data_IF_777796299834
#
_entry.id   IF_777796299834
#
_cell.length_a   1.000
_cell.length_b   1.000
_cell.length_c   1.000
_cell.angle_alpha   90.00
_cell.angle_beta   90.00
_cell.angle_gamma   90.00
#
_symmetry.space_group_name_H-M   'P 1'
#
loop_
_entity.id
_entity.type
_entity.pdbx_description
1 polymer ?
#
# COMPACT_ATOMS: atom_id res chain seq x y z
N UNK A 1 11.95 3.65 18.03
CA UNK A 1 11.34 3.12 19.86
C UNK A 1 9.99 3.59 19.75
N UNK A 2 9.51 4.85 19.72
CA UNK A 2 8.30 5.20 20.07
C UNK A 2 7.01 4.71 19.12
N UNK A 3 7.09 3.92 18.05
CA UNK A 3 5.88 3.80 17.28
C UNK A 3 5.49 1.68 17.64
N UNK A 4 6.14 1.31 18.17
CA UNK A 4 6.36 -0.22 18.14
C UNK A 4 5.62 -0.46 18.89
N UNK A 5 5.44 0.16 20.53
CA UNK A 5 4.15 0.00 21.68
C UNK A 5 2.77 0.39 21.18
N UNK A 6 2.87 1.74 20.32
CA UNK A 6 1.76 1.88 20.25
C UNK A 6 0.82 0.84 18.59
N UNK A 7 1.44 0.01 17.81
CA UNK A 7 1.18 -0.67 16.83
C UNK A 7 0.90 -2.29 16.86
N UNK A 8 1.76 -2.83 18.03
CA UNK A 8 1.42 -4.03 18.62
C UNK A 8 1.66 -5.42 17.54
N UNK A 9 1.55 -5.16 16.37
CA UNK A 9 1.94 -6.06 15.24
C UNK A 9 0.18 -6.77 15.13
N UNK A 10 -0.81 -5.61 15.27
CA UNK A 10 -2.29 -5.78 14.49
C UNK A 10 -2.50 -5.35 13.22
N UNK A 11 -3.57 -5.56 12.88
CA UNK A 11 -3.96 -5.40 11.21
C UNK A 11 -2.59 -4.99 10.43
N UNK A 12 -2.32 -6.56 9.92
CA UNK A 12 -0.91 -6.08 9.19
C UNK A 12 0.09 -5.70 9.37
N UNK A 13 0.90 -5.04 10.63
CA UNK A 13 1.86 -4.40 11.14
C UNK A 13 2.36 -5.17 11.58
N UNK A 14 4.19 -5.02 11.37
CA UNK A 14 5.05 -5.94 11.87
C UNK A 14 4.66 -6.59 13.82
N UNK A 15 4.86 -7.26 14.17
CA UNK A 15 5.28 -7.45 15.33
C UNK A 15 6.22 -7.80 15.81
N UNK A 16 6.54 -7.04 16.84
CA UNK A 16 7.85 -7.01 17.69
C UNK A 16 7.25 -7.94 18.80
N UNK A 17 8.66 -8.91 19.21
CA UNK A 17 8.44 -9.82 19.89
C UNK A 17 9.42 -9.18 21.04
N UNK A 18 10.86 -8.69 21.04
CA UNK A 18 11.55 -8.09 22.10
C UNK A 18 12.76 -7.53 21.52
N UNK A 19 13.09 -6.79 22.48
CA UNK A 19 14.34 -5.44 22.26
C UNK A 19 15.11 -5.86 23.01
N UNK A 20 16.42 -5.90 22.28
CA UNK A 20 17.58 -5.95 23.47
C UNK A 20 18.43 -5.27 23.17
N UNK A 21 19.69 -4.81 23.93
CA UNK A 21 20.16 -3.47 23.71
C UNK A 21 21.57 -3.83 24.42
N UNK A 22 22.57 -3.64 23.64
CA UNK A 22 24.17 -3.48 23.88
C UNK A 22 24.54 -2.23 24.29
N UNK A 23 25.89 -1.92 24.31
CA UNK A 23 26.63 -0.25 24.29
C UNK A 23 26.61 -0.02 22.72
N UNK A 24 26.48 -1.31 22.02
CA UNK A 24 26.93 -0.35 20.15
C UNK A 24 25.67 -0.91 19.02
N UNK A 25 24.85 -1.56 19.61
CA UNK A 25 23.73 -2.26 18.93
C UNK A 25 22.90 -2.36 19.59
N UNK A 26 21.48 -2.07 18.91
CA UNK A 26 19.77 -2.35 19.29
C UNK A 26 19.50 -3.77 18.34
N UNK A 27 19.36 -4.77 19.42
CA UNK A 27 18.46 -5.95 18.70
C UNK A 27 17.30 -5.61 18.40
N UNK A 28 15.90 -5.83 17.54
CA UNK A 28 15.12 -6.29 16.98
C UNK A 28 14.33 -7.07 16.84
N UNK A 29 13.74 -7.73 17.74
CA UNK A 29 13.48 -9.41 17.65
C UNK A 29 11.89 -9.19 16.97
N UNK A 30 11.45 -9.72 15.69
CA UNK A 30 9.83 -9.50 15.23
C UNK A 30 9.88 -10.79 14.79
N UNK A 31 8.21 -11.20 14.80
CA UNK A 31 7.83 -11.97 13.90
C UNK A 31 8.70 -12.40 12.76
N UNK A 32 8.82 -13.79 12.31
CA UNK A 32 9.40 -14.02 10.68
C UNK A 32 8.70 -14.09 9.77
N UNK A 33 8.73 -12.75 8.57
CA UNK A 33 8.17 -12.91 7.93
C UNK A 33 8.65 -13.97 6.14
N UNK A 34 8.35 -15.18 6.33
CA UNK A 34 9.39 -16.02 5.21
C UNK A 34 8.98 -15.80 3.98
N UNK A 35 7.41 -14.84 3.54
CA UNK A 35 7.13 -14.99 2.21
C UNK A 35 7.60 -13.94 1.68
N UNK A 36 8.86 -13.34 1.69
CA UNK A 36 9.41 -12.51 1.08
C UNK A 36 9.17 -11.18 0.53
N UNK A 37 9.65 -10.25 -0.15
CA UNK A 37 8.63 -8.81 -0.36
C UNK A 37 7.43 -8.74 -0.90
N UNK A 38 6.38 -7.98 -1.10
CA UNK A 38 5.80 -7.53 -1.94
C UNK A 38 5.90 -8.19 -3.78
N UNK A 39 7.02 -7.55 -4.08
CA UNK A 39 7.54 -8.28 -5.47
C UNK A 39 8.01 -9.36 -5.53
N UNK A 40 8.00 -10.17 -4.63
CA UNK A 40 8.26 -11.81 -4.37
C UNK A 40 6.55 -12.85 -4.59
N UNK A 41 6.20 -11.89 -3.98
CA UNK A 41 4.44 -12.30 -3.57
C UNK A 41 4.15 -12.12 -5.35
N UNK A 42 4.40 -10.79 -5.63
CA UNK A 42 3.99 -10.51 -7.03
C UNK A 42 4.36 -11.32 -8.04
N UNK A 43 5.68 -12.11 -7.92
CA UNK A 43 6.48 -12.62 -8.97
C UNK A 43 5.84 -14.40 -8.52
N UNK A 44 5.41 -14.77 -7.70
CA UNK A 44 5.47 -16.12 -7.15
C UNK A 44 3.46 -16.03 -8.10
N UNK A 45 2.44 -14.97 -7.43
CA UNK A 45 1.26 -15.35 -8.09
C UNK A 45 1.27 -15.44 -9.57
N UNK A 46 2.19 -14.66 -10.26
CA UNK A 46 2.47 -14.08 -12.01
C UNK A 46 2.25 -15.74 -12.43
N UNK A 47 3.67 -16.34 -11.78
CA UNK A 47 4.14 -18.05 -11.74
C UNK A 47 2.64 -18.90 -11.96
N UNK A 48 1.99 -18.87 -10.81
CA UNK A 48 0.46 -19.29 -10.73
C UNK A 48 -0.28 -19.58 -11.58
N UNK A 49 -0.35 -18.29 -12.17
CA UNK A 49 -1.84 -17.79 -13.12
C UNK A 49 -1.34 -18.29 -14.54
N UNK A 50 0.08 -18.46 -14.54
CA UNK A 50 1.20 -19.24 -15.53
C UNK A 50 1.04 -18.11 -16.90
N UNK A 51 0.80 -17.01 -16.50
CA UNK A 51 1.10 -15.93 -17.54
C UNK A 51 2.24 -15.49 -17.46
N UNK A 52 3.24 -14.92 -19.31
CA UNK A 52 4.22 -14.53 -18.73
C UNK A 52 4.29 -13.42 -20.15
N UNK A 53 4.55 -12.46 -20.37
CA UNK A 53 5.01 -11.57 -21.66
C UNK A 53 4.02 -10.05 -20.84
N UNK A 54 3.46 -9.52 -21.79
CA UNK A 54 3.42 -7.75 -21.42
C UNK A 54 1.71 -7.87 -21.19
N UNK A 55 1.39 -8.61 -21.61
CA UNK A 55 -0.52 -9.37 -20.68
C UNK A 55 -0.73 -9.89 -19.50
N UNK A 56 0.74 -10.26 -18.99
CA UNK A 56 0.62 -10.84 -17.56
C UNK A 56 0.25 -9.97 -16.49
N UNK A 57 -0.70 -9.91 -15.89
CA UNK A 57 -1.83 -9.57 -15.04
C UNK A 57 -1.98 -9.84 -13.86
N UNK A 58 -1.77 -8.96 -12.70
CA UNK A 58 -1.92 -9.92 -11.09
C UNK A 58 -3.61 -10.07 -11.16
N UNK A 59 -4.06 -11.01 -10.76
CA UNK A 59 -6.02 -11.00 -11.00
C UNK A 59 -6.00 -9.76 -10.06
N UNK A 60 -7.11 -9.04 -10.46
CA UNK A 60 -7.75 -7.86 -9.79
C UNK A 60 -8.49 -8.16 -8.56
N UNK A 61 -8.72 -9.57 -7.79
CA UNK A 61 -8.97 -10.47 -6.74
C UNK A 61 -7.85 -10.25 -5.74
N UNK A 62 -6.70 -10.54 -6.35
CA UNK A 62 -5.33 -10.64 -5.64
C UNK A 62 -4.94 -9.17 -4.77
N UNK A 63 -5.04 -7.80 -6.17
CA UNK A 63 -5.09 -6.51 -5.68
C UNK A 63 -5.91 -6.08 -4.95
N UNK A 64 -7.11 -6.51 -4.99
CA UNK A 64 -8.20 -6.05 -4.29
C UNK A 64 -7.59 -6.74 -2.56
N UNK A 65 -7.41 -7.96 -2.56
CA UNK A 65 -6.74 -8.26 -0.82
C UNK A 65 -5.73 -7.86 -0.49
N UNK A 66 -4.83 -6.92 -1.27
CA UNK A 66 -3.39 -6.19 -0.88
C UNK A 66 -3.83 -5.29 -0.62
N UNK A 67 -4.74 -4.33 -1.41
CA UNK A 67 -5.18 -3.13 -0.92
C UNK A 67 -5.92 -3.14 0.17
N UNK A 68 -6.77 -4.24 0.24
CA UNK A 68 -7.61 -3.98 1.98
C UNK A 68 -6.30 -4.33 3.08
N UNK A 69 -5.65 -5.47 2.65
CA UNK A 69 -4.70 -5.28 3.81
C UNK A 69 -3.35 -4.42 4.14
N UNK A 70 -3.16 -4.13 3.03
CA UNK A 70 -2.27 -2.49 3.21
C UNK A 70 -3.02 -1.31 4.03
N UNK A 71 -4.29 -0.74 3.15
CA UNK A 71 -4.92 0.45 4.01
C UNK A 71 -5.52 -0.04 5.30
N UNK A 72 -5.41 -1.06 5.54
CA UNK A 72 -6.08 -1.74 7.28
C UNK A 72 -4.48 -1.31 8.03
N UNK A 73 -3.84 -1.85 7.55
CA UNK A 73 -2.31 -0.92 8.31
C UNK A 73 -2.05 0.37 8.35
N UNK A 74 -2.23 0.71 6.87
CA UNK A 74 -2.08 2.18 7.53
C UNK A 74 -3.33 2.90 8.31
N UNK A 75 -4.23 2.49 8.18
CA UNK A 75 -5.48 2.96 9.02
C UNK A 75 -4.97 2.66 10.52
N UNK A 76 -4.91 1.89 10.60
CA UNK A 76 -4.01 1.37 12.25
C UNK A 76 -2.88 2.41 12.73
N UNK A 77 -2.29 2.58 11.38
CA UNK A 77 -1.22 3.41 11.85
C UNK A 77 -1.85 4.58 12.67
N UNK A 78 -2.79 5.87 11.69
CA UNK A 78 -3.34 6.44 11.58
C UNK A 78 -3.45 6.26 12.55
N UNK A 79 -4.70 5.74 13.51
CA UNK A 79 -5.63 5.85 14.39
C UNK A 79 -4.51 6.20 15.82
N UNK A 80 -3.44 5.28 15.29
CA UNK A 80 -2.05 5.09 16.54
C UNK A 80 -1.05 6.20 16.30
N UNK A 81 -1.78 7.91 16.06
CA UNK A 81 -0.80 9.08 15.11
C UNK A 81 0.98 8.24 15.16
N UNK A 82 0.87 7.40 14.44
CA UNK A 82 2.16 6.91 13.28
C UNK A 82 2.19 6.99 12.06
N UNK A 83 2.88 8.01 11.39
CA UNK A 83 3.12 8.44 9.92
C UNK A 83 4.27 7.21 9.63
N UNK A 84 4.24 6.62 8.58
CA UNK A 84 5.17 5.82 7.75
C UNK A 84 6.16 6.53 7.47
N UNK A 85 5.69 7.32 6.24
CA UNK A 85 6.75 7.81 5.31
C UNK A 85 7.32 7.19 4.63
N UNK A 86 7.17 6.17 4.19
CA UNK A 86 7.99 5.38 3.36
C UNK A 86 7.29 3.77 3.01
N UNK A 87 5.86 4.12 3.13
CA UNK A 87 5.27 3.09 2.22
C UNK A 87 5.89 2.27 0.64
N UNK A 88 6.24 1.38 0.59
CA UNK A 88 6.63 1.00 -0.77
C UNK A 88 6.47 -0.65 -0.91
N UNK A 89 6.99 -0.78 -2.06
CA UNK A 89 6.83 -2.70 -2.15
C UNK A 89 7.80 -3.30 -1.46
N UNK A 90 9.19 -2.92 -0.95
CA UNK A 90 10.32 -3.48 -0.14
C UNK A 90 10.33 -3.08 1.45
N UNK A 91 9.38 -2.80 1.60
CA UNK A 91 8.73 -2.58 2.90
C UNK A 91 7.26 -3.19 3.36
N UNK A 92 7.05 -3.71 2.75
CA UNK A 92 5.59 -5.27 2.54
C UNK A 92 6.32 -6.43 2.64
N UNK A 93 6.06 -6.87 3.53
CA UNK A 93 6.48 -8.49 3.47
C UNK A 93 5.12 -9.34 3.59
N UNK A 94 5.84 -10.72 3.04
CA UNK A 94 4.43 -11.78 3.68
C UNK A 94 4.85 -12.55 4.90
N UNK A 95 4.01 -12.81 5.81
CA UNK A 95 4.35 -13.68 6.88
C UNK A 95 4.56 -15.45 6.36
N UNK A 96 4.44 -15.53 5.28
CA UNK A 96 4.45 -16.72 4.25
C UNK A 96 4.45 -17.00 2.99
N UNK A 97 5.10 -17.21 2.46
CA UNK A 97 5.01 -18.41 1.35
C UNK A 97 3.06 -18.39 0.54
N UNK A 98 2.96 -18.07 -0.79
CA UNK A 98 1.80 -18.82 -1.07
C UNK A 98 1.87 -20.36 -0.90
N UNK A 99 0.62 -21.33 -0.38
CA UNK A 99 0.42 -22.51 -0.60
C UNK A 99 -0.59 -23.02 -1.29
N UNK A 100 -0.61 -24.01 -1.65
CA UNK A 100 -1.56 -24.54 -2.48
C UNK A 100 -2.05 -25.89 -1.80
N UNK A 101 -2.70 -25.82 -1.24
CA UNK A 101 -3.58 -27.24 -0.45
C UNK A 101 -4.73 -27.73 -1.07
N UNK A 102 -4.20 -29.10 -1.30
CA UNK A 102 -5.42 -30.22 -2.27
C UNK A 102 -6.04 -30.50 -0.61
N UNK A 103 -7.37 -30.80 -0.63
CA UNK A 103 -8.80 -31.89 -0.24
C UNK A 103 -9.11 -32.30 -0.98
N UNK A 104 -8.96 -33.81 -0.78
CA UNK A 104 -9.83 -34.72 -1.05
C UNK A 104 -10.85 -35.18 -0.45
N UNK A 105 -12.27 -35.11 -0.80
CA UNK A 105 -13.13 -34.95 0.08
C UNK A 105 -14.21 -36.14 -0.42
N UNK A 106 -14.33 -37.08 0.49
CA UNK A 106 -15.15 -38.60 -0.24
C UNK A 106 -16.28 -38.59 0.13
N UNK A 107 -17.31 -37.47 -0.62
CA UNK A 107 -18.58 -38.29 -0.52
C UNK A 107 -18.58 -39.55 -1.26
N UNK A 108 -19.66 -39.98 -1.46
CA UNK A 108 -19.81 -41.49 -2.15
C UNK A 108 -19.92 -41.58 -3.33
N UNK A 109 -20.21 -40.78 -3.97
CA UNK A 109 -20.58 -40.63 -5.62
C UNK A 109 -19.90 -39.85 -6.46
N UNK A 110 -18.88 -38.86 -6.20
CA UNK A 110 -17.51 -38.08 -7.19
C UNK A 110 -16.99 -37.62 -6.17
N UNK A 111 -15.30 -38.00 -6.78
CA UNK A 111 -14.53 -37.26 -6.10
C UNK A 111 -14.00 -35.76 -7.19
N UNK A 112 -14.11 -34.79 -6.42
CA UNK A 112 -13.75 -33.48 -6.48
C UNK A 112 -13.08 -33.08 -5.86
N UNK A 113 -11.64 -32.83 -6.23
CA UNK A 113 -10.23 -32.31 -5.65
C UNK A 113 -10.63 -31.17 -5.60
N UNK A 114 -11.14 -30.50 -4.29
CA UNK A 114 -10.57 -28.97 -4.41
C UNK A 114 -9.66 -28.53 -3.77
N UNK A 115 -8.92 -27.30 -4.83
CA UNK A 115 -7.77 -26.85 -4.59
C UNK A 115 -7.85 -25.28 -3.81
N UNK A 116 -7.70 -25.30 -2.62
CA UNK A 116 -7.48 -24.22 -2.02
C UNK A 116 -6.12 -23.33 -1.38
N UNK A 117 -6.05 -21.94 -2.09
CA UNK A 117 -4.84 -21.00 -2.06
C UNK A 117 -4.37 -20.48 -0.89
N UNK A 118 -4.12 -20.35 0.21
CA UNK A 118 -3.44 -19.56 1.01
C UNK A 118 -2.26 -18.51 0.36
N UNK A 119 -2.73 -17.43 -0.07
CA UNK A 119 -2.14 -16.38 -0.55
C UNK A 119 -1.22 -15.62 0.73
N UNK A 120 -1.16 -15.92 1.80
CA UNK A 120 -0.64 -15.56 3.10
C UNK A 120 -1.09 -13.77 3.44
N UNK A 121 -0.76 -13.26 4.47
CA UNK A 121 -0.83 -12.09 5.06
C UNK A 121 0.24 -11.38 5.16
N UNK A 122 0.21 -9.94 5.01
CA UNK A 122 1.37 -8.67 4.55
C UNK A 122 1.25 -8.58 5.33
N UNK A 123 2.63 -7.85 5.78
CA UNK A 123 3.16 -7.09 7.21
C UNK A 123 3.69 -5.78 6.40
N UNK A 124 3.61 -4.90 7.04
CA UNK A 124 3.79 -3.51 6.79
C UNK A 124 5.25 -3.18 8.05
N UNK A 125 6.32 -3.06 6.73
CA UNK A 125 7.67 -2.90 7.78
C UNK A 125 8.52 -1.77 7.83
N UNK A 126 9.39 -1.85 8.70
CA UNK A 126 10.58 -0.47 8.20
C UNK A 126 9.77 0.66 8.80
N UNK A 127 9.60 1.50 10.08
CA UNK A 127 9.09 2.39 10.45
C UNK A 127 10.08 3.26 10.73
N UNK A 128 11.18 3.02 10.45
CA UNK A 128 12.95 3.39 10.83
C UNK A 128 12.55 5.02 10.36
N UNK A 129 11.25 5.38 9.02
CA UNK A 129 11.05 6.74 8.80
C UNK A 129 10.42 7.09 9.34
N UNK A 130 9.51 6.56 10.35
CA UNK A 130 8.17 7.04 10.50
C UNK A 130 8.76 8.36 11.25
N UNK A 131 7.35 9.14 11.86
CA UNK A 131 6.79 10.27 12.38
C UNK A 131 5.82 10.01 13.53
N UNK A 132 5.84 10.44 14.65
CA UNK A 132 4.63 10.61 15.35
C UNK A 132 3.72 11.75 15.22
N UNK A 133 2.15 11.57 14.75
CA UNK A 133 1.45 12.44 14.33
C UNK A 133 0.53 12.68 16.01
N UNK A 134 0.11 14.08 16.31
CA UNK A 134 -0.52 14.66 17.01
C UNK A 134 -2.02 14.76 16.60
N UNK A 135 -2.72 13.41 17.08
CA UNK A 135 -4.36 13.40 16.83
C UNK A 135 -5.19 14.56 17.45
N UNK A 136 -4.78 15.09 18.25
CA UNK A 136 -5.59 16.27 18.72
C UNK A 136 -5.13 17.55 17.74
N UNK A 137 -4.12 17.85 17.47
CA UNK A 137 -3.57 18.90 16.74
C UNK A 137 -4.52 18.78 15.28
N UNK A 138 -4.24 17.35 14.96
CA UNK A 138 -5.66 16.62 13.57
C UNK A 138 -6.36 16.66 13.80
N UNK A 139 -7.50 16.52 14.73
CA UNK A 139 -8.37 16.68 14.58
C UNK A 139 -8.73 18.06 14.25
N UNK A 140 -8.43 18.90 14.99
CA UNK A 140 -8.63 20.74 15.24
C UNK A 140 -8.37 20.94 14.13
N UNK A 141 -6.76 20.57 13.27
CA UNK A 141 -6.97 21.10 11.92
C UNK A 141 -7.72 20.84 10.75
N UNK A 142 -8.18 19.33 10.99
CA UNK A 142 -9.23 18.92 9.79
C UNK A 142 -10.81 19.51 10.15
N UNK A 143 -10.77 20.21 11.27
CA UNK A 143 -12.09 20.74 11.51
C UNK A 143 -12.15 22.43 11.40
N UNK A 144 -10.62 23.00 11.33
CA UNK A 144 -10.62 24.02 10.82
C UNK A 144 -10.65 24.28 9.15
N UNK A 145 -11.31 26.21 8.82
CA UNK A 145 -11.34 26.51 7.49
C UNK A 145 -10.28 26.48 6.78
N UNK A 146 -9.21 27.19 7.23
CA UNK A 146 -7.70 27.24 6.97
C UNK A 146 -6.55 26.62 7.87
N UNK A 147 -6.37 25.39 7.83
CA UNK A 147 -5.23 24.96 8.87
C UNK A 147 -4.00 25.57 8.06
N UNK A 148 -2.88 25.81 9.39
CA UNK A 148 -1.85 26.30 8.58
C UNK A 148 -0.75 24.63 8.41
N UNK A 149 -0.49 24.49 7.01
CA UNK A 149 0.45 23.26 6.80
C UNK A 149 1.67 23.05 7.93
N UNK A 150 1.61 22.52 8.89
CA UNK A 150 2.67 22.19 9.12
C UNK A 150 3.68 21.80 8.51
N UNK A 151 4.91 22.41 8.85
CA UNK A 151 6.02 22.29 8.15
C UNK A 151 7.38 21.37 9.15
N UNK A 152 7.64 20.37 8.76
CA UNK A 152 8.81 19.40 9.52
C UNK A 152 10.32 19.85 8.73
N UNK A 153 10.71 19.27 9.83
CA UNK A 153 12.10 19.33 9.62
C UNK A 153 12.71 18.46 8.89
N UNK A 154 12.02 17.10 8.80
CA UNK A 154 13.31 15.85 8.25
C UNK A 154 12.24 15.05 6.86
N UNK A 155 13.27 15.18 5.70
CA UNK A 155 12.82 14.61 4.52
C UNK A 155 13.08 12.93 4.91
N UNK A 156 12.64 12.20 4.26
CA UNK A 156 12.28 11.02 4.16
C UNK A 156 11.73 10.64 3.39
N UNK A 157 11.65 9.32 2.66
CA UNK A 157 10.91 8.48 1.98
C UNK A 157 11.94 8.49 0.54
N UNK A 158 10.95 7.47 -0.55
CA UNK A 158 11.29 7.28 -1.90
C UNK A 158 11.03 7.87 -2.66
N UNK A 159 10.95 8.59 -3.78
CA UNK A 159 11.01 9.77 -3.93
C UNK A 159 9.27 9.58 -4.95
N UNK A 160 9.57 8.17 -5.68
CA UNK A 160 8.54 8.06 -6.79
C UNK A 160 7.07 7.35 -6.24
N UNK A 161 7.27 7.54 -4.98
CA UNK A 161 6.47 6.92 -3.78
C UNK A 161 5.49 8.43 -3.21
N UNK A 162 5.88 9.24 -2.45
CA UNK A 162 6.56 10.17 -2.30
C UNK A 162 4.66 11.29 -2.33
N UNK A 163 4.40 11.74 -1.45
CA UNK A 163 3.54 12.38 -1.80
C UNK A 163 3.78 13.81 -2.28
N UNK A 164 3.00 14.93 -3.31
CA UNK A 164 3.41 15.92 -3.53
C UNK A 164 3.87 16.78 -2.70
N UNK A 165 3.07 16.83 -1.34
CA UNK A 165 3.07 17.92 -0.06
C UNK A 165 4.77 17.49 0.63
N UNK A 166 5.14 16.03 0.41
CA UNK A 166 6.52 15.61 1.27
C UNK A 166 7.56 16.74 0.60
N UNK A 167 7.37 16.97 -0.57
CA UNK A 167 8.14 18.03 -1.55
C UNK A 167 8.55 18.97 -0.78
N UNK A 168 7.83 19.54 0.32
CA UNK A 168 7.55 21.15 0.75
C UNK A 168 8.00 20.72 2.69
N UNK A 169 7.85 19.32 2.47
CA UNK A 169 7.90 19.37 4.06
C UNK A 169 7.02 19.27 5.01
N UNK A 170 6.01 18.90 4.51
CA UNK A 170 4.61 18.83 5.04
C UNK A 170 4.10 17.22 4.97
N UNK A 171 3.88 16.89 5.97
CA UNK A 171 3.27 15.73 5.67
C UNK A 171 2.24 15.12 6.96
N UNK A 172 1.37 14.24 6.77
CA UNK A 172 -0.03 13.81 7.57
C UNK A 172 0.42 12.17 7.31
N UNK A 173 -0.74 11.86 7.94
CA UNK A 173 -1.08 10.28 7.98
C UNK A 173 -1.46 10.28 6.46
N UNK A 174 -2.61 10.87 5.73
CA UNK A 174 -2.69 11.15 4.02
C UNK A 174 -1.78 10.97 3.54
N UNK A 175 -0.39 11.52 3.59
CA UNK A 175 0.62 11.07 2.63
C UNK A 175 0.92 9.54 2.90
N UNK A 176 0.82 8.66 3.68
CA UNK A 176 0.63 7.06 3.57
C UNK A 176 -0.27 6.41 2.93
N UNK A 177 -1.51 7.71 2.59
CA UNK A 177 -2.57 6.77 1.68
C UNK A 177 -1.83 7.40 0.34
N UNK A 178 -1.19 8.39 0.28
CA UNK A 178 -0.90 8.38 -1.64
C UNK A 178 0.06 7.24 -1.34
N UNK A 179 1.19 7.15 -0.89
CA UNK A 179 2.33 5.95 -1.30
C UNK A 179 1.65 4.88 -1.41
N UNK A 180 0.39 4.26 -0.45
CA UNK A 180 -0.66 3.16 -0.64
C UNK A 180 -0.78 2.91 -2.02
N UNK A 181 -1.51 3.83 -2.24
CA UNK A 181 -2.14 4.14 -4.00
C UNK A 181 -1.18 4.02 -4.92
N UNK A 182 0.15 4.60 -5.37
CA UNK A 182 1.24 3.79 -5.37
C UNK A 182 1.84 2.62 -6.01
N UNK A 183 2.05 2.20 -3.84
CA UNK A 183 2.82 1.10 -4.04
C UNK A 183 1.30 -0.32 -4.66
N UNK A 184 0.19 -0.12 -4.47
CA UNK A 184 -1.12 -0.57 -5.04
C UNK A 184 -0.94 -0.77 -6.25
N UNK A 185 -0.52 0.41 -7.49
CA UNK A 185 -0.27 0.35 -8.75
C UNK A 185 0.87 -0.03 -9.27
N UNK A 186 2.12 -0.32 -8.56
CA UNK A 186 3.18 -1.09 -8.67
C UNK A 186 2.65 -2.56 -8.77
N UNK A 187 2.01 -3.08 -7.31
CA UNK A 187 1.62 -4.44 -7.51
C UNK A 187 1.18 -4.98 -8.79
N UNK A 188 -0.20 -4.31 -8.84
CA UNK A 188 -1.13 -4.30 -9.88
C UNK A 188 -0.05 -4.86 -11.81
N UNK A 189 0.79 -3.19 -11.90
CA UNK A 189 1.31 -3.24 -13.30
C UNK A 189 2.38 -3.73 -13.46
N UNK A 190 3.50 -4.09 -11.65
CA UNK A 190 4.53 -4.08 -12.00
C UNK A 190 5.31 -2.32 -11.99
N UNK A 191 7.19 -2.45 -12.04
CA UNK A 191 7.29 -1.85 -12.07
C UNK A 191 7.03 -0.81 -13.50
N UNK A 192 7.05 0.47 -13.81
CA UNK A 192 7.41 1.37 -15.01
C UNK A 192 8.73 0.90 -15.60
N UNK A 193 8.93 0.82 -17.07
CA UNK A 193 10.07 0.74 -17.69
C UNK A 193 11.22 2.03 -17.67
N UNK A 194 12.11 1.64 -17.22
CA UNK A 194 13.07 3.37 -16.89
C UNK A 194 12.67 4.51 -18.06
N UNK A 195 12.56 4.24 -19.59
CA UNK A 195 12.14 4.91 -20.74
C UNK A 195 11.26 5.65 -20.52
N UNK A 196 9.96 5.21 -19.47
CA UNK A 196 8.56 5.80 -18.89
C UNK A 196 8.43 6.32 -17.84
N UNK A 197 9.61 6.16 -16.90
CA UNK A 197 9.30 6.05 -15.37
C UNK A 197 9.29 7.62 -14.99
N UNK A 198 10.24 8.53 -16.12
CA UNK A 198 9.54 9.73 -15.20
C UNK A 198 8.00 10.46 -15.74
N UNK A 199 7.64 9.90 -17.20
CA UNK A 199 6.12 10.50 -17.74
C UNK A 199 5.20 9.51 -16.17
N UNK A 200 5.51 8.77 -15.85
CA UNK A 200 4.46 8.03 -14.67
C UNK A 200 4.54 8.85 -13.47
N UNK A 201 6.11 9.18 -13.47
CA UNK A 201 6.21 9.74 -11.71
C UNK A 201 5.60 11.49 -11.91
N UNK A 202 5.74 11.89 -13.22
CA UNK A 202 5.05 13.24 -13.69
C UNK A 202 2.94 13.49 -13.59
N UNK A 203 3.04 12.12 -13.66
CA UNK A 203 1.24 11.86 -14.16
C UNK A 203 0.91 11.59 -12.52
N UNK A 204 1.78 11.57 -11.35
CA UNK A 204 1.34 11.60 -9.91
C UNK A 204 1.39 12.71 -9.91
N UNK A 205 2.91 13.41 -9.79
CA UNK A 205 3.42 14.70 -9.33
C UNK A 205 2.66 15.48 -9.73
N UNK A 206 2.39 16.13 -11.26
CA UNK A 206 2.02 17.09 -11.44
C UNK A 206 0.51 17.65 -11.42
N UNK A 207 0.16 19.18 -10.80
CA UNK A 207 -0.42 19.47 -9.80
C UNK A 207 -1.49 19.67 -10.92
N UNK A 208 -3.04 19.25 -10.76
CA UNK A 208 -3.88 19.60 -11.44
C UNK A 208 -4.27 20.93 -12.50
N UNK A 209 -3.92 21.80 -11.75
CA UNK A 209 -3.59 23.33 -12.34
C UNK A 209 -2.97 23.53 -13.34
N UNK A 210 -1.56 22.86 -13.21
CA UNK A 210 -0.45 22.83 -14.71
C UNK A 210 -0.98 21.63 -15.38
N UNK A 211 -1.75 20.50 -15.34
CA UNK A 211 -1.84 19.40 -16.32
C UNK A 211 -3.46 20.39 -17.36
N UNK A 212 -4.23 20.97 -16.71
CA UNK A 212 -4.90 22.21 -17.17
C UNK A 212 -4.81 22.98 -18.10
N UNK A 213 -3.75 23.86 -17.61
CA UNK A 213 -2.65 24.73 -18.36
C UNK A 213 -2.12 24.17 -19.50
N UNK A 214 -1.48 23.19 -19.46
CA UNK A 214 -1.51 22.50 -20.70
C UNK A 214 -2.47 21.48 -21.93
N UNK A 215 -3.08 22.18 -21.55
CA UNK A 215 -4.38 21.43 -22.04
C UNK A 215 -4.48 19.76 -22.07
N UNK A 216 -4.39 19.10 -20.94
CA UNK A 216 -4.43 18.16 -21.11
C UNK A 216 -4.99 17.83 -19.40
N UNK A 217 -5.76 16.32 -19.76
CA UNK A 217 -6.56 15.91 -18.70
C UNK A 217 -5.72 14.67 -17.81
N UNK A 218 -5.20 14.70 -16.35
CA UNK A 218 -4.90 13.60 -15.53
C UNK A 218 -5.98 12.18 -16.00
N UNK A 219 -5.04 11.26 -16.51
CA UNK A 219 -5.83 10.48 -16.65
C UNK A 219 -4.82 8.78 -16.38
N UNK A 220 -5.54 8.42 -14.86
CA UNK A 220 -4.69 7.26 -14.68
C UNK A 220 -5.17 5.79 -15.11
N UNK A 221 -5.82 5.56 -16.09
CA UNK A 221 -5.87 4.38 -16.80
C UNK A 221 -4.86 4.59 -18.05
N UNK A 222 -3.77 5.42 -17.82
CA UNK A 222 -2.90 5.61 -19.45
C UNK A 222 -1.46 5.13 -18.31
N UNK A 223 -1.70 4.98 -16.94
CA UNK A 223 -0.55 4.33 -16.18
C UNK A 223 0.03 3.46 -16.88
N UNK A 224 1.37 2.99 -17.65
CA UNK A 224 1.86 2.04 -17.93
C UNK A 224 1.59 0.59 -17.37
N UNK A 225 1.59 -0.15 -18.18
CA UNK A 225 0.82 -2.02 -18.05
C UNK A 225 0.07 -1.95 -17.10
N UNK A 226 -1.18 -0.81 -16.65
CA UNK A 226 -2.27 -1.10 -16.67
C UNK A 226 -2.90 -2.22 -17.14
N UNK A 227 -4.16 -3.07 -16.73
CA UNK A 227 -4.70 -4.00 -17.57
C UNK A 227 -6.15 -2.93 -17.86
N UNK A 228 -6.35 -3.46 -19.02
CA UNK A 228 -7.57 -2.82 -20.00
C UNK A 228 -8.79 -3.22 -19.10
N UNK A 229 -8.96 -4.95 -18.57
CA UNK A 229 -9.82 -5.54 -18.09
C UNK A 229 -9.95 -5.61 -16.51
N UNK A 230 -9.53 -4.81 -15.87
CA UNK A 230 -9.17 -4.12 -14.70
C UNK A 230 -10.76 -3.88 -14.18
N UNK A 231 -11.64 -3.74 -13.12
CA UNK A 231 -12.84 -2.92 -13.07
C UNK A 231 -12.71 -1.71 -12.83
N UNK A 232 -13.88 -0.49 -13.03
CA UNK A 232 -13.64 0.75 -13.06
C UNK A 232 -13.10 0.85 -11.27
N UNK A 233 -14.35 0.15 -10.76
CA UNK A 233 -13.69 0.39 -9.05
C UNK A 233 -12.36 0.58 -8.45
N UNK A 234 -11.58 0.09 -9.70
CA UNK A 234 -10.27 -0.25 -9.37
C UNK A 234 -9.15 1.23 -9.11
N UNK A 235 -9.87 2.07 -10.48
CA UNK A 235 -9.84 3.41 -10.91
C UNK A 235 -10.09 3.96 -10.09
N UNK A 236 -10.71 3.78 -9.72
CA UNK A 236 -11.54 4.98 -8.98
C UNK A 236 -11.29 4.98 -7.36
N UNK A 237 -10.80 3.92 -6.92
CA UNK A 237 -9.42 3.43 -5.75
C UNK A 237 -8.63 4.47 -6.05
N UNK A 238 -7.42 4.08 -7.30
CA UNK A 238 -6.47 5.14 -7.28
C UNK A 238 -6.67 6.36 -7.67
N UNK A 239 -7.53 6.94 -8.01
CA UNK A 239 -7.89 8.54 -8.22
C UNK A 239 -7.90 9.25 -6.53
N UNK A 240 -8.78 8.14 -5.89
CA UNK A 240 -8.87 8.87 -4.32
C UNK A 240 -7.74 8.72 -3.76
N UNK A 241 -7.14 7.39 -3.78
CA UNK A 241 -5.70 7.53 -3.12
C UNK A 241 -4.77 8.86 -3.75
N UNK A 242 -4.68 8.87 -4.88
CA UNK A 242 -3.76 9.45 -5.29
C UNK A 242 -4.30 10.48 -5.82
N UNK A 243 -4.96 11.42 -5.39
CA UNK A 243 -5.91 12.93 -5.03
C UNK A 243 -4.86 13.70 -4.36
N UNK A 244 -4.49 14.78 -5.45
CA UNK A 244 -3.34 15.56 -5.38
C UNK A 244 -3.57 16.28 -4.00
N UNK A 245 -4.25 17.04 -3.59
CA UNK A 245 -4.31 17.59 -2.25
C UNK A 245 -5.09 16.63 -1.67
N UNK A 246 -4.40 17.14 -0.33
CA UNK A 246 -3.84 16.14 1.18
C UNK A 246 -5.56 16.04 2.00
N UNK A 247 -6.38 17.57 1.56
CA UNK A 247 -7.47 17.73 2.35
C UNK A 247 -9.04 17.02 1.67
N UNK A 248 -8.46 16.81 0.50
CA UNK A 248 -9.65 16.46 -0.64
C UNK A 248 -8.92 14.78 -0.94
N UNK A 249 -7.88 14.11 -0.41
CA UNK A 249 -7.49 13.06 -0.47
C UNK A 249 -8.28 12.14 0.53
N UNK A 250 -8.89 10.66 0.41
CA UNK A 250 -9.51 9.78 1.38
C UNK A 250 -8.42 9.56 2.23
N UNK A 251 -9.17 9.27 3.45
CA UNK A 251 -8.45 8.39 4.27
C UNK A 251 -8.57 7.04 4.15
N UNK A 252 -7.48 6.25 4.78
CA UNK A 252 -7.61 5.11 5.00
C UNK A 252 -8.74 4.20 5.17
N UNK A 253 -9.38 4.68 6.09
CA UNK A 253 -10.54 3.85 6.94
C UNK A 253 -11.81 4.43 5.74
N UNK A 254 -12.15 5.43 5.51
CA UNK A 254 -13.01 5.64 4.25
C UNK A 254 -12.76 5.05 2.79
N UNK A 255 -11.47 4.24 2.26
CA UNK A 255 -11.00 3.69 1.31
C UNK A 255 -11.36 1.97 1.63
N UNK A 256 -11.93 1.48 2.86
CA UNK A 256 -12.00 0.21 3.19
C UNK A 256 -12.87 -0.05 3.22
N UNK A 257 -14.06 0.91 2.53
CA UNK A 257 -15.62 0.47 2.71
C UNK A 257 -15.97 0.49 0.68
N UNK A 258 -14.63 0.34 0.16
CA UNK A 258 -15.01 1.00 -1.33
C UNK A 258 -15.26 -0.06 -2.10
N UNK A 259 -16.08 0.07 -3.13
CA UNK A 259 -16.64 -1.58 -4.09
C UNK A 259 -15.07 -2.33 -4.59
N UNK A 260 -13.95 -2.09 -4.29
CA UNK A 260 -12.85 -3.21 -5.08
C UNK A 260 -11.95 -3.15 -3.73
N UNK A 261 -12.30 -2.73 -2.45
CA UNK A 261 -11.81 -3.37 -1.63
C UNK A 261 -12.40 -3.94 -0.58
N UNK A 262 -12.17 -5.37 -0.62
CA UNK A 262 -12.37 -6.43 0.07
C UNK A 262 -11.47 -7.11 0.78
N UNK A 263 -12.48 -7.55 2.53
CA UNK A 263 -12.09 -8.05 3.46
C UNK A 263 -11.25 -9.99 3.22
N UNK A 264 -12.43 -10.34 2.48
CA UNK A 264 -12.47 -12.16 1.51
C UNK A 264 -12.18 -11.99 0.34
N UNK A 265 -11.72 -12.30 -0.63
CA UNK A 265 -11.94 -12.58 -1.82
C UNK A 265 -12.89 -14.29 -1.69
N UNK A 266 -13.96 -14.57 -2.69
CA UNK A 266 -14.37 -15.38 -2.57
C UNK A 266 -13.55 -16.76 -3.54
N UNK A 267 -13.27 -17.69 -3.10
CA UNK A 267 -12.39 -18.17 -3.85
C UNK A 267 -13.00 -18.33 -5.72
#
# INVERSE_FOLDING_TARGET
>A
KRWVGKLGGKRYSLKLLELYESPKSIYVITELCSGGSLMDYRSAVMELVGKSGKDAQVPFKVVSRVAYQLLDAVDHCAKNGVIHRDIKPSNIMLQRKININSSTSNNNTTEKEEKSIDFGDLRLIDFGSGALDNIEEREKDDAASSPESQKHTTYAGSPFYNSPEMFRRSYSYKTDVWSTGVTIYVFAAGFPPDEIMQNTFDTFHTSPKKIREEGKERNLKLLPNVPDDYPSSFYDMLERLLEYSPKKRVTAEEMLSCDFVVETVDD
#
